data_IF_014238552042
#
_entry.id   IF_014238552042
#
_cell.length_a   1.000
_cell.length_b   1.000
_cell.length_c   1.000
_cell.angle_alpha   90.00
_cell.angle_beta   90.00
_cell.angle_gamma   90.00
#
_symmetry.space_group_name_H-M   'P 1'
#
loop_
_entity.id
_entity.type
_entity.pdbx_description
1 polymer ?
#
# COMPACT_ATOMS: atom_id res chain seq x y z
N UNK A 1 -17.38 -2.47 4.80
CA UNK A 1 -17.32 -2.39 6.30
C UNK A 1 -17.60 -1.04 6.64
N UNK A 2 -18.03 -1.07 7.93
CA UNK A 2 -18.32 0.19 8.95
C UNK A 2 -17.10 0.86 9.68
N UNK A 3 -17.84 1.63 10.04
CA UNK A 3 -16.82 3.01 9.97
C UNK A 3 -15.49 2.55 10.75
N UNK A 4 -16.04 1.41 12.12
CA UNK A 4 -14.71 1.61 13.05
C UNK A 4 -14.35 0.13 12.41
N UNK A 5 -14.46 -0.41 11.41
CA UNK A 5 -12.85 -0.78 10.40
C UNK A 5 -12.62 -0.27 9.86
N UNK A 6 -12.99 0.72 9.08
CA UNK A 6 -12.35 2.03 8.49
C UNK A 6 -11.08 2.79 9.29
N UNK A 7 -11.67 2.96 10.30
CA UNK A 7 -10.70 3.79 11.49
C UNK A 7 -9.78 2.56 12.11
N UNK A 8 -10.23 1.81 12.38
CA UNK A 8 -9.03 1.08 13.12
C UNK A 8 -7.65 0.19 11.39
N UNK A 9 -8.03 0.68 10.28
CA UNK A 9 -7.30 0.51 8.97
C UNK A 9 -6.35 1.88 8.86
N UNK A 10 -7.25 2.85 9.36
CA UNK A 10 -6.49 4.24 9.19
C UNK A 10 -5.70 4.81 10.67
N UNK A 11 -5.69 4.21 11.40
CA UNK A 11 -4.97 3.96 12.56
C UNK A 11 -3.99 3.49 12.59
N UNK A 12 -4.11 2.22 12.02
CA UNK A 12 -2.83 1.01 11.74
C UNK A 12 -1.66 1.46 10.97
N UNK A 13 -2.37 2.05 9.79
CA UNK A 13 -1.88 2.51 8.51
C UNK A 13 -1.01 3.71 9.28
N UNK A 14 -1.26 5.15 9.45
CA UNK A 14 -0.89 5.98 10.36
C UNK A 14 0.34 5.33 11.29
N UNK A 15 -0.24 4.69 12.11
CA UNK A 15 1.17 4.05 13.27
C UNK A 15 1.95 3.73 12.56
N UNK A 16 2.01 2.59 11.37
CA UNK A 16 3.14 2.08 10.86
C UNK A 16 3.53 2.74 9.93
N UNK A 17 3.58 4.09 9.24
CA UNK A 17 3.79 4.68 8.12
C UNK A 17 4.73 6.33 9.62
N UNK A 18 4.29 6.37 10.66
CA UNK A 18 5.25 7.22 11.71
C UNK A 18 6.44 6.56 12.31
N UNK A 19 6.42 5.12 12.75
CA UNK A 19 7.33 4.87 12.93
C UNK A 19 8.54 4.25 12.01
N UNK A 20 8.01 4.07 10.60
CA UNK A 20 8.93 3.06 9.87
C UNK A 20 9.61 4.05 8.70
N UNK A 21 8.34 5.22 8.72
CA UNK A 21 8.94 6.09 7.32
C UNK A 21 9.67 7.56 7.75
N UNK A 22 10.45 7.68 7.26
CA UNK A 22 10.91 9.36 7.78
C UNK A 22 10.07 10.28 7.08
N UNK A 23 9.51 11.60 7.81
CA UNK A 23 9.42 12.97 7.87
C UNK A 23 9.35 13.26 6.56
N UNK A 24 10.16 13.63 5.55
CA UNK A 24 10.41 13.94 4.56
C UNK A 24 10.03 12.94 3.29
N UNK A 25 9.98 11.56 3.62
CA UNK A 25 9.24 10.75 2.41
C UNK A 25 7.93 10.69 2.94
N UNK A 26 7.79 10.55 3.67
CA UNK A 26 6.02 10.73 4.25
C UNK A 26 5.19 12.05 3.20
N UNK A 27 6.25 13.05 3.21
CA UNK A 27 5.71 14.15 2.28
C UNK A 27 5.57 14.08 1.14
N UNK A 28 6.69 13.16 0.43
CA UNK A 28 6.72 13.03 -0.66
C UNK A 28 5.36 11.77 -0.95
N UNK A 29 5.73 10.92 -0.11
CA UNK A 29 4.29 9.83 -0.38
C UNK A 29 2.53 10.78 -0.34
N UNK A 30 2.46 11.67 0.25
CA UNK A 30 1.48 12.23 0.52
C UNK A 30 1.25 13.19 -0.32
N UNK A 31 2.15 13.93 -1.57
CA UNK A 31 1.56 14.84 -2.91
C UNK A 31 1.83 13.45 -3.59
N UNK A 32 2.35 12.52 -3.85
CA UNK A 32 2.05 11.45 -4.63
C UNK A 32 0.28 10.37 -4.39
N UNK A 33 0.35 10.26 -3.25
CA UNK A 33 -0.82 9.82 -3.27
C UNK A 33 -2.37 10.46 -3.40
N UNK A 34 -2.10 11.81 -3.56
CA UNK A 34 -3.18 12.83 -4.40
C UNK A 34 -3.24 12.44 -5.50
N UNK A 35 -2.40 12.00 -6.11
CA UNK A 35 -2.54 11.18 -7.75
C UNK A 35 -2.82 10.15 -7.84
N UNK A 36 -2.94 9.37 -6.78
CA UNK A 36 -3.53 8.14 -6.79
C UNK A 36 -5.48 8.22 -6.23
N UNK A 37 -5.88 9.44 -6.51
CA UNK A 37 -7.15 10.14 -6.17
C UNK A 37 -7.52 9.58 -7.63
N UNK A 38 -7.32 9.91 -9.08
CA UNK A 38 -7.57 9.22 -10.09
C UNK A 38 -7.15 7.70 -10.39
N UNK A 39 -6.77 7.27 -9.59
CA UNK A 39 -6.02 5.34 -9.85
C UNK A 39 -7.95 4.92 -10.06
N UNK A 40 -7.99 4.13 -10.97
CA UNK A 40 -9.45 3.39 -10.93
C UNK A 40 -8.75 1.66 -10.85
N UNK A 41 -9.31 1.37 -9.62
CA UNK A 41 -9.39 -0.08 -9.21
C UNK A 41 -9.16 -1.04 -10.59
N UNK A 42 -10.45 -1.11 -11.51
CA UNK A 42 -11.13 -1.50 -12.70
C UNK A 42 -9.75 -1.76 -14.16
N UNK A 43 -8.44 -1.17 -13.75
CA UNK A 43 -7.40 -0.98 -14.71
C UNK A 43 -6.51 -2.04 -13.85
N UNK A 44 -6.31 -2.41 -12.98
CA UNK A 44 -5.71 -3.38 -12.12
C UNK A 44 -5.65 -5.00 -13.27
N UNK A 45 -4.72 -5.83 -13.24
CA UNK A 45 -4.72 -6.62 -14.19
C UNK A 45 -5.08 -7.62 -13.20
N UNK A 46 -6.07 -8.30 -13.92
CA UNK A 46 -6.93 -9.57 -13.19
C UNK A 46 -6.08 -10.51 -11.95
N UNK A 47 -5.01 -11.14 -12.57
CA UNK A 47 -4.29 -11.52 -11.26
C UNK A 47 -4.45 -10.25 -9.80
N UNK A 48 -4.20 -9.31 -9.96
CA UNK A 48 -3.95 -8.37 -8.67
C UNK A 48 -5.06 -8.14 -8.27
N UNK A 49 -6.44 -8.37 -9.04
CA UNK A 49 -7.51 -7.80 -8.62
C UNK A 49 -8.13 -9.30 -7.95
N UNK A 50 -7.83 -10.34 -7.98
CA UNK A 50 -7.97 -11.57 -7.43
C UNK A 50 -6.84 -12.31 -6.42
N UNK A 51 -5.51 -11.32 -5.92
CA UNK A 51 -5.10 -11.49 -5.02
C UNK A 51 -5.32 -11.24 -3.64
N UNK A 52 -5.30 -11.87 -2.35
CA UNK A 52 -5.26 -11.64 -1.23
C UNK A 52 -3.87 -10.80 -0.80
N UNK A 53 -4.38 -10.37 0.27
CA UNK A 53 -3.58 -8.87 1.06
C UNK A 53 -2.03 -9.81 1.41
N UNK A 54 -2.69 -11.06 1.64
CA UNK A 54 -1.95 -11.99 2.64
C UNK A 54 -0.47 -12.58 1.02
N UNK A 55 -1.30 -12.97 0.06
CA UNK A 55 -0.65 -13.13 -0.93
C UNK A 55 0.41 -11.94 -1.67
N UNK A 56 -0.23 -11.07 -2.06
CA UNK A 56 0.48 -9.58 -2.62
C UNK A 56 1.43 -9.45 -0.99
N UNK A 57 2.16 -9.49 0.03
CA UNK A 57 2.75 -9.09 0.38
C UNK A 57 4.03 -10.04 0.93
N UNK A 58 3.61 -11.65 0.58
CA UNK A 58 4.31 -12.36 -0.33
C UNK A 58 5.22 -12.43 -0.89
N UNK A 59 4.14 -12.30 -2.38
CA UNK A 59 5.10 -11.97 -3.45
C UNK A 59 6.09 -10.45 -3.41
N UNK A 60 5.70 -9.47 -2.82
CA UNK A 60 6.17 -8.44 -2.96
C UNK A 60 7.30 -8.83 -2.03
N UNK A 61 7.64 -9.46 -0.54
CA UNK A 61 8.58 -9.86 0.08
C UNK A 61 9.49 -10.86 -0.61
N UNK A 62 9.15 -11.59 -1.52
CA UNK A 62 9.80 -12.62 -2.09
C UNK A 62 10.31 -11.79 -3.80
N UNK A 63 10.18 -10.92 -4.24
CA UNK A 63 10.47 -9.99 -5.60
C UNK A 63 11.33 -8.69 -4.94
N UNK A 64 11.26 -8.49 -3.95
CA UNK A 64 12.06 -7.65 -3.04
C UNK A 64 13.62 -8.73 -2.93
N UNK A 65 13.34 -9.75 -2.17
CA UNK A 65 14.67 -10.58 -1.74
C UNK A 65 15.22 -11.26 -3.01
N UNK A 66 14.53 -11.74 -3.91
CA UNK A 66 15.32 -12.22 -5.48
C UNK A 66 15.33 -10.92 -6.56
N UNK A 67 15.79 -9.56 -6.22
CA UNK A 67 15.79 -8.55 -6.53
C UNK A 67 14.77 -8.40 -8.35
N UNK A 68 14.21 -9.04 -8.36
CA UNK A 68 13.20 -8.68 -9.33
C UNK A 68 12.86 -8.00 -9.28
N UNK A 69 12.31 -7.31 -7.95
CA UNK A 69 11.39 -5.99 -7.56
C UNK A 69 12.32 -4.86 -7.63
N UNK A 70 12.08 -3.87 -8.34
CA UNK A 70 13.31 -2.57 -8.42
C UNK A 70 12.86 -1.33 -7.81
N UNK A 71 12.60 -1.25 -6.42
CA UNK A 71 12.11 -0.01 -5.90
C UNK A 71 13.26 1.09 -5.26
#
# INVERSE_FOLDING_TARGET
MNDSEIKEIIEYVNKKYSENVPRPVRFVVRKKAKMMEKFDPSEMPASLRKCTIEDYVEIVKNALHDGSLKL
#
